data_IF_655039088857
#
_entry.id   IF_655039088857
#
_cell.length_a   1.000
_cell.length_b   1.000
_cell.length_c   1.000
_cell.angle_alpha   90.00
_cell.angle_beta   90.00
_cell.angle_gamma   90.00
#
_symmetry.space_group_name_H-M   'P 1'
#
loop_
_entity.id
_entity.type
_entity.pdbx_description
1 polymer ?
#
# COMPACT_ATOMS: atom_id res chain seq x y z
N UNK A 1 -5.38 2.98 -10.87
CA UNK A 1 -5.74 3.93 -9.84
C UNK A 1 -5.86 5.54 -10.81
N UNK A 2 -6.97 5.48 -11.35
CA UNK A 2 -6.96 6.42 -12.43
C UNK A 2 -7.23 8.04 -11.58
N UNK A 3 -7.53 8.08 -10.72
CA UNK A 3 -8.02 9.86 -10.19
C UNK A 3 -6.88 10.12 -9.40
N UNK A 4 -5.89 9.47 -8.87
CA UNK A 4 -4.85 9.83 -7.55
C UNK A 4 -3.69 10.49 -8.12
N UNK A 5 -3.67 12.01 -8.05
CA UNK A 5 -2.13 12.62 -8.22
C UNK A 5 -1.00 11.76 -7.88
N UNK A 6 0.20 11.70 -8.62
CA UNK A 6 1.47 11.21 -8.12
C UNK A 6 1.90 11.96 -6.69
N UNK A 7 1.85 13.18 -6.88
CA UNK A 7 2.28 14.00 -4.82
C UNK A 7 1.43 12.85 -4.07
N UNK A 8 0.08 12.70 -4.35
CA UNK A 8 -0.69 11.69 -3.34
C UNK A 8 -0.18 10.82 -2.97
N UNK A 9 0.07 9.84 -3.88
CA UNK A 9 0.66 8.78 -4.08
C UNK A 9 1.99 8.47 -3.30
N UNK A 10 2.73 9.12 -3.78
CA UNK A 10 3.94 9.29 -3.39
C UNK A 10 3.96 9.47 -1.58
N UNK A 11 3.29 10.45 -1.04
CA UNK A 11 2.82 11.11 0.21
C UNK A 11 2.39 9.61 1.38
N UNK A 12 1.25 8.71 0.55
CA UNK A 12 0.19 7.72 1.11
C UNK A 12 1.65 6.68 0.89
N UNK A 13 2.24 6.37 0.05
CA UNK A 13 3.30 4.94 0.32
C UNK A 13 4.58 5.33 1.40
N UNK A 14 5.24 6.77 1.31
CA UNK A 14 5.60 7.36 2.61
C UNK A 14 5.16 7.02 4.11
N UNK A 15 4.01 7.39 4.18
CA UNK A 15 3.15 7.25 5.06
C UNK A 15 3.19 6.11 5.84
N UNK A 16 3.08 4.87 4.81
CA UNK A 16 2.96 3.78 5.21
C UNK A 16 3.90 2.73 5.13
N UNK A 17 5.22 3.33 5.21
CA UNK A 17 6.55 3.15 4.85
C UNK A 17 6.99 4.00 6.22
N UNK A 18 6.47 4.98 6.76
CA UNK A 18 7.36 5.30 7.85
C UNK A 18 6.31 4.68 9.15
N UNK A 19 5.31 4.02 8.65
CA UNK A 19 4.34 2.83 10.08
C UNK A 19 4.45 1.60 9.68
N UNK A 20 5.82 1.25 8.81
CA UNK A 20 6.66 0.07 9.21
C UNK A 20 5.14 -1.24 8.07
N UNK A 21 4.51 -0.48 7.31
CA UNK A 21 3.06 -1.04 6.91
C UNK A 21 3.86 -2.01 6.11
N UNK A 22 4.81 -1.29 4.97
CA UNK A 22 5.07 -1.60 4.05
C UNK A 22 6.50 -1.28 3.62
N UNK A 23 7.44 -1.94 3.11
CA UNK A 23 8.69 -1.87 2.84
C UNK A 23 9.31 -1.66 1.51
N UNK A 24 10.08 -0.62 1.18
CA UNK A 24 10.43 -0.02 -0.18
C UNK A 24 11.51 -1.19 -0.75
N UNK A 25 11.22 -1.46 -1.59
CA UNK A 25 12.90 -2.49 -2.08
C UNK A 25 13.15 -1.35 -3.62
N UNK A 26 14.75 -1.28 -3.42
CA UNK A 26 14.76 -0.59 -4.80
C UNK A 26 16.13 -1.60 -5.70
N UNK A 27 15.62 -2.10 -6.59
CA UNK A 27 16.80 -2.78 -7.68
C UNK A 27 16.99 -2.33 -8.63
N UNK A 28 18.54 -2.25 -8.50
CA UNK A 28 19.62 -1.25 -9.10
C UNK A 28 19.79 -1.87 -10.73
N UNK A 29 19.18 -2.10 -11.15
CA UNK A 29 18.90 -2.28 -12.43
C UNK A 29 18.91 -1.59 -13.63
N UNK A 30 18.87 -1.66 -14.91
CA UNK A 30 18.74 -0.75 -15.98
C UNK A 30 17.40 -1.81 -16.58
N UNK A 31 16.41 -0.83 -16.54
CA UNK A 31 15.70 0.29 -16.13
C UNK A 31 15.47 0.19 -14.30
N UNK A 32 16.32 1.11 -13.87
CA UNK A 32 15.85 1.06 -11.57
C UNK A 32 14.49 0.48 -11.50
N UNK A 33 14.16 -0.79 -10.74
CA UNK A 33 13.04 -0.87 -10.56
C UNK A 33 12.80 -1.05 -9.20
N UNK A 34 11.49 -0.02 -8.65
CA UNK A 34 11.07 0.34 -7.20
C UNK A 34 9.60 -0.60 -6.92
N UNK A 35 9.82 -1.71 -5.99
CA UNK A 35 8.91 -2.40 -5.73
C UNK A 35 8.69 -1.69 -4.14
N UNK A 36 6.84 -1.87 -3.78
CA UNK A 36 6.70 -1.80 -2.75
C UNK A 36 6.07 -3.64 -2.10
N UNK A 37 6.09 -3.71 -0.49
CA UNK A 37 6.05 -4.86 -0.32
C UNK A 37 5.33 -5.14 1.01
N UNK A 38 3.82 -5.47 0.91
CA UNK A 38 3.50 -5.53 2.54
C UNK A 38 4.67 -6.10 3.53
N UNK A 39 4.71 -5.28 4.95
CA UNK A 39 5.50 -6.14 6.12
C UNK A 39 4.45 -7.16 6.92
N UNK A 40 4.93 -8.10 7.72
CA UNK A 40 4.06 -8.73 8.48
C UNK A 40 2.87 -7.46 9.19
N UNK A 41 3.29 -6.71 9.38
CA UNK A 41 2.55 -5.64 9.97
C UNK A 41 1.55 -4.99 9.36
N UNK A 42 1.78 -5.00 8.00
CA UNK A 42 0.67 -4.80 6.75
C UNK A 42 -0.01 -6.18 6.15
N UNK A 43 0.61 -7.13 6.08
CA UNK A 43 -0.10 -8.33 5.89
C UNK A 43 -1.58 -8.82 7.11
N UNK A 44 -0.74 -8.56 8.41
CA UNK A 44 -1.47 -8.59 9.48
C UNK A 44 -3.15 -7.26 9.19
N UNK A 45 -3.12 -6.63 9.05
CA UNK A 45 -4.44 -5.70 8.42
C UNK A 45 -5.24 -6.12 7.39
N UNK A 46 -5.49 -7.44 6.43
CA UNK A 46 -6.37 -8.11 5.73
C UNK A 46 -7.20 -8.59 6.55
N UNK A 47 -7.39 -8.93 7.55
CA UNK A 47 -8.72 -9.08 8.16
C UNK A 47 -9.61 -7.70 8.19
N UNK A 48 -9.14 -6.72 8.75
CA UNK A 48 -9.75 -5.43 9.08
C UNK A 48 -10.53 -4.94 7.79
N UNK A 49 -9.15 -4.90 6.60
CA UNK A 49 -9.65 -4.49 5.59
C UNK A 49 -10.74 -5.50 4.50
N UNK A 50 -10.58 -7.02 5.08
CA UNK A 50 -11.69 -7.70 4.14
C UNK A 50 -12.88 -7.21 5.21
N UNK A 51 -12.90 -6.65 6.33
CA UNK A 51 -14.23 -6.58 6.91
C UNK A 51 -14.94 -5.35 6.83
N UNK A 52 -14.30 -3.96 6.19
CA UNK A 52 -14.55 -3.42 5.45
C UNK A 52 -15.32 -3.20 4.49
N UNK A 53 -14.60 -4.11 3.23
CA UNK A 53 -15.25 -4.46 1.54
C UNK A 53 -16.00 -5.03 1.87
N UNK A 54 -16.60 -6.35 3.20
CA UNK A 54 -17.36 -7.21 3.36
C UNK A 54 -18.85 -6.24 3.95
N UNK A 55 -18.53 -5.00 4.43
CA UNK A 55 -19.77 -4.47 4.79
C UNK A 55 -20.49 -3.37 3.63
N UNK A 56 -19.18 -2.94 3.18
CA UNK A 56 -19.82 -2.28 1.85
C UNK A 56 -20.39 -2.89 0.98
N UNK A 57 -20.01 -4.22 0.36
CA UNK A 57 -20.66 -5.17 -0.90
C UNK A 57 -21.93 -5.53 0.31
N UNK A 58 -22.55 -5.40 1.56
CA UNK A 58 -23.36 -5.61 1.96
C UNK A 58 -24.53 -4.29 2.11
N UNK A 59 -23.96 -3.02 2.06
CA UNK A 59 -24.99 -1.90 2.54
C UNK A 59 -24.78 -0.58 1.27
N UNK A 60 -23.55 -0.96 0.46
CA UNK A 60 -23.57 -0.24 -0.88
C UNK A 60 -23.93 -0.48 -2.30
#
# INVERSE_FOLDING_TARGET
IPDMSDRILTERMKELEDLEVIVRNVYPEKPVRIEYELTERGLALEPVISSIQTWGEKWM
#
